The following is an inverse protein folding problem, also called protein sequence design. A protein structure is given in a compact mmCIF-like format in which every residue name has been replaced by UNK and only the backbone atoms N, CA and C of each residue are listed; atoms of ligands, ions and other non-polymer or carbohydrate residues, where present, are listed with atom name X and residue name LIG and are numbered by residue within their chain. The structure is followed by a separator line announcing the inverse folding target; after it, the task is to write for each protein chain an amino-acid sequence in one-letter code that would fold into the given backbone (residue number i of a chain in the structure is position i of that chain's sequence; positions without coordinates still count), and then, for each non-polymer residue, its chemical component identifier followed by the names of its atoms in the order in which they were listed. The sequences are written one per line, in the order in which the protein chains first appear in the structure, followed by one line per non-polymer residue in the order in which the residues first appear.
data_IF_180109087460
#
_entry.id   IF_180109087460
#
_cell.length_a   1.000
_cell.length_b   1.000
_cell.length_c   1.000
_cell.angle_alpha   90.00
_cell.angle_beta   90.00
_cell.angle_gamma   90.00
#
_symmetry.space_group_name_H-M   'P 1'
#
loop_
_entity.id
_entity.type
_entity.pdbx_description
1 polymer ?
#
# COMPACT_ATOMS: atom_id res chain seq x y z
N UNK A 1 -6.31 13.85 -14.38
CA UNK A 1 -7.37 14.14 -13.61
C UNK A 1 -7.35 15.96 -12.68
N UNK A 2 -8.68 15.94 -12.53
CA UNK A 2 -8.16 17.28 -11.75
C UNK A 2 -7.57 17.63 -10.37
N UNK A 3 -7.34 16.60 -9.56
CA UNK A 3 -6.73 16.40 -8.99
C UNK A 3 -4.53 16.57 -8.79
N UNK A 4 -4.44 15.88 -10.32
CA UNK A 4 -3.28 16.49 -10.74
C UNK A 4 -3.35 17.77 -11.63
N UNK A 5 -3.93 18.21 -11.96
CA UNK A 5 -4.08 19.71 -12.43
C UNK A 5 -3.79 20.51 -11.44
N UNK A 6 -4.09 20.69 -10.53
CA UNK A 6 -4.01 21.17 -9.23
C UNK A 6 -2.98 21.18 -8.67
N UNK A 7 -2.36 20.04 -8.79
CA UNK A 7 -1.11 19.63 -8.47
C UNK A 7 0.02 19.91 -8.91
N UNK A 8 0.11 20.24 -10.04
CA UNK A 8 0.84 20.45 -11.35
C UNK A 8 0.77 22.08 -10.95
N UNK A 9 0.02 22.90 -11.06
CA UNK A 9 0.00 24.10 -10.80
C UNK A 9 1.02 24.73 -10.02
N UNK A 10 0.51 23.92 -8.87
CA UNK A 10 1.19 24.51 -7.75
C UNK A 10 2.97 24.27 -7.44
N UNK A 11 3.12 23.06 -8.01
CA UNK A 11 4.32 22.12 -8.05
C UNK A 11 4.63 21.72 -6.49
N UNK A 12 3.61 21.27 -6.58
CA UNK A 12 3.57 20.14 -4.80
C UNK A 12 2.25 19.55 -5.45
N UNK A 13 2.91 17.91 -4.82
CA UNK A 13 1.58 16.92 -4.75
C UNK A 13 2.08 16.08 -3.98
N UNK A 14 1.35 14.93 -3.35
CA UNK A 14 1.40 14.15 -2.95
C UNK A 14 0.61 12.99 -2.75
N UNK A 15 0.75 12.05 -3.49
CA UNK A 15 -0.38 10.78 -3.62
C UNK A 15 0.21 9.32 -3.09
N UNK A 16 -0.92 8.97 -2.17
CA UNK A 16 -0.38 7.61 -1.29
C UNK A 16 -1.98 6.67 -1.70
N UNK A 17 -1.30 5.09 -1.89
CA UNK A 17 -2.45 4.74 -2.25
C UNK A 17 -2.08 3.37 -1.55
N UNK A 18 -3.11 2.64 -1.90
CA UNK A 18 -3.53 0.94 -1.11
C UNK A 18 -3.21 0.13 -1.92
N UNK A 19 -2.60 -0.95 -2.40
CA UNK A 19 -2.75 -2.31 -2.71
C UNK A 19 -3.06 -3.02 -1.44
N UNK A 20 -2.59 -3.85 -1.69
CA UNK A 20 -3.37 -5.07 -1.03
C UNK A 20 -2.14 -5.87 -0.64
N UNK A 21 -2.92 -7.38 0.62
CA UNK A 21 -1.52 -8.15 1.20
C UNK A 21 -1.28 -9.19 -0.84
N UNK A 22 0.06 -9.13 -0.27
CA UNK A 22 0.58 -9.76 -1.41
C UNK A 22 0.81 -9.24 -3.06
N UNK A 23 -0.09 -7.81 -3.06
CA UNK A 23 -0.35 -7.78 -4.32
C UNK A 23 0.86 -6.65 -4.94
N UNK A 24 2.52 -6.92 -4.22
CA UNK A 24 3.38 -5.89 -4.75
C UNK A 24 3.83 -7.09 -5.52
N UNK A 25 3.83 -8.46 -5.92
CA UNK A 25 3.89 -9.94 -6.78
C UNK A 25 2.82 -9.97 -7.70
N UNK A 26 3.56 -10.41 -8.74
CA UNK A 26 2.65 -10.77 -9.68
C UNK A 26 2.43 -11.87 -9.86
N UNK A 27 0.56 -12.38 -9.00
CA UNK A 27 0.87 -13.88 -8.61
C UNK A 27 -1.21 -13.95 -9.06
N UNK A 28 -1.49 -15.21 -9.03
CA UNK A 28 -2.73 -15.66 -8.83
C UNK A 28 -3.38 -15.61 -7.58
N UNK A 29 -4.54 -14.88 -7.50
CA UNK A 29 -5.33 -15.07 -6.86
C UNK A 29 -6.76 -16.07 -6.60
N UNK A 30 -6.51 -17.16 -5.82
CA UNK A 30 -7.76 -17.80 -6.17
C UNK A 30 -8.96 -17.50 -5.75
N UNK A 31 -10.02 -16.80 -4.73
CA UNK A 31 -10.22 -16.40 -4.10
C UNK A 31 -10.97 -14.90 -4.74
N UNK A 32 -10.26 -13.91 -4.97
CA UNK A 32 -10.73 -12.60 -5.11
C UNK A 32 -9.77 -12.40 -6.36
N UNK A 33 -10.00 -12.80 -7.83
CA UNK A 33 -8.83 -12.52 -8.43
C UNK A 33 -9.00 -11.19 -8.93
N UNK A 34 -10.26 -10.74 -9.24
CA UNK A 34 -10.64 -8.95 -9.67
C UNK A 34 -10.24 -8.43 -9.06
N UNK A 35 -10.23 -8.66 -7.48
CA UNK A 35 -9.69 -7.26 -6.10
C UNK A 35 -8.16 -7.82 -6.50
N UNK A 36 -7.56 -8.89 -6.70
CA UNK A 36 -5.87 -8.79 -6.97
C UNK A 36 -5.14 -8.26 -8.12
N UNK A 37 -6.10 -8.37 -9.18
CA UNK A 37 -5.48 -7.51 -10.32
C UNK A 37 -5.79 -6.13 -10.13
N UNK A 38 -6.87 -5.25 -9.67
CA UNK A 38 -7.41 -4.23 -9.51
C UNK A 38 -6.46 -3.67 -8.48
N UNK A 39 -5.92 -4.37 -7.49
CA UNK A 39 -4.81 -4.03 -6.45
C UNK A 39 -3.64 -3.61 -7.02
N UNK A 40 -3.27 -4.68 -7.83
CA UNK A 40 -2.03 -4.77 -8.72
C UNK A 40 -1.25 -3.61 -9.74
N UNK A 41 -2.77 -3.36 -10.15
CA UNK A 41 -2.96 -2.49 -11.21
C UNK A 41 -2.63 -1.37 -10.53
N UNK A 42 -2.81 -0.40 -9.23
CA UNK A 42 -2.66 0.31 -8.30
C UNK A 42 -1.33 0.72 -8.20
N UNK A 43 -0.75 -0.54 -8.02
CA UNK A 43 1.21 -0.40 -7.94
C UNK A 43 1.98 0.02 -9.16
N UNK A 44 1.43 -0.56 -10.38
CA UNK A 44 1.95 0.09 -12.17
C UNK A 44 0.98 1.68 -11.65
N UNK A 45 0.23 1.55 -11.61
CA UNK A 45 -0.84 3.15 -11.59
C UNK A 45 0.57 3.99 -11.09
N UNK A 46 0.83 3.66 -9.28
CA UNK A 46 1.74 4.73 -8.66
C UNK A 46 3.33 4.42 -9.29
N UNK A 47 3.66 4.09 -10.26
CA UNK A 47 5.11 4.08 -10.46
C UNK A 47 5.08 4.79 -12.18
N UNK A 48 3.67 4.69 -12.51
CA UNK A 48 3.42 5.54 -13.57
C UNK A 48 3.40 6.87 -13.71
N UNK A 49 2.73 7.37 -12.43
CA UNK A 49 2.37 8.44 -11.92
C UNK A 49 3.91 9.47 -10.95
N UNK A 50 4.47 8.17 -10.68
CA UNK A 50 6.02 8.77 -10.14
C UNK A 50 6.76 9.12 -10.93
N UNK A 51 7.34 8.42 -11.69
CA UNK A 51 7.86 9.43 -13.26
C UNK A 51 7.55 10.04 -13.76
N UNK A 52 6.44 10.11 -14.14
CA UNK A 52 5.68 11.17 -15.27
C UNK A 52 5.68 12.57 -14.56
N UNK A 53 5.01 12.65 -13.40
CA UNK A 53 4.95 13.81 -12.76
C UNK A 53 6.08 14.27 -11.35
N UNK A 54 7.19 13.81 -11.46
CA UNK A 54 8.26 13.93 -10.63
C UNK A 54 9.13 15.25 -10.70
N UNK A 55 9.13 15.85 -11.85
CA UNK A 55 9.79 17.47 -11.85
C UNK A 55 8.35 18.27 -12.28
N UNK A 56 7.55 17.95 -11.75
CA UNK A 56 6.56 18.93 -11.07
C UNK A 56 5.73 18.95 -9.80
N UNK A 57 6.82 18.30 -9.47
CA UNK A 57 7.02 18.49 -6.95
C UNK A 57 6.16 17.19 -6.92
N UNK A 58 5.86 16.16 -7.51
CA UNK A 58 4.73 15.18 -7.50
C UNK A 58 5.13 14.20 -6.97
N UNK A 59 4.53 13.20 -5.65
CA UNK A 59 5.64 12.33 -5.27
C UNK A 59 3.86 11.16 -5.11
N UNK A 60 4.26 9.96 -5.84
CA UNK A 60 3.42 9.04 -5.61
C UNK A 60 3.59 7.42 -5.32
N UNK A 61 3.38 7.20 -4.08
CA UNK A 61 3.65 6.18 -3.69
C UNK A 61 2.39 5.10 -2.89
N UNK A 62 2.65 3.43 -2.82
CA UNK A 62 1.87 2.82 -2.06
C UNK A 62 1.86 2.14 -0.97
N UNK A 63 1.31 2.00 -0.22
CA UNK A 63 1.75 0.46 0.87
C UNK A 63 0.53 -0.36 1.12
N UNK A 64 1.16 -1.32 0.94
CA UNK A 64 0.97 -2.65 0.90
C UNK A 64 0.20 -3.25 2.27
N UNK A 65 -0.65 -3.23 3.02
CA UNK A 65 -0.92 -3.40 4.01
C UNK A 65 -1.34 -5.57 4.32
N UNK A 66 -0.51 -6.07 5.20
CA UNK A 66 -1.06 -7.37 5.40
C UNK A 66 -2.00 -7.41 6.13
N UNK A 67 -2.34 -8.48 6.97
CA UNK A 67 -3.30 -8.96 7.58
C UNK A 67 -3.74 -7.95 8.87
N UNK A 68 -4.43 -6.74 8.97
CA UNK A 68 -4.15 -5.52 9.72
C UNK A 68 -5.38 -5.54 10.80
N UNK A 69 -4.69 -5.62 11.88
CA UNK A 69 -5.80 -4.91 13.03
C UNK A 69 -7.16 -3.83 12.85
N UNK A 70 -8.23 -3.83 12.15
CA UNK A 70 -8.89 -2.07 11.70
C UNK A 70 -10.17 -2.45 12.84
N UNK A 71 -9.46 -3.08 13.93
CA UNK A 71 -10.24 -3.00 15.06
C UNK A 71 -12.21 -3.28 14.96
N UNK A 72 -12.90 -3.80 13.59
CA UNK A 72 -13.61 -3.76 13.36
C UNK A 72 -13.76 -5.47 13.24
N UNK A 73 -12.99 -6.11 13.23
CA UNK A 73 -12.86 -7.58 13.34
C UNK A 73 -13.51 -8.62 14.43
N UNK A 74 -14.18 -9.08 14.17
CA UNK A 74 -14.85 -10.39 15.33
C UNK A 74 -13.37 -10.93 16.19
N UNK A 75 -13.72 -11.40 17.29
CA UNK A 75 -12.59 -11.78 18.17
C UNK A 75 -11.62 -13.29 17.17
N UNK A 76 -12.89 -14.40 17.10
CA UNK A 76 -12.54 -15.73 16.37
C UNK A 76 -11.96 -15.43 14.47
N UNK A 77 -12.22 -14.21 13.70
CA UNK A 77 -11.80 -13.93 12.96
C UNK A 77 -10.18 -13.32 13.16
N UNK A 78 -9.93 -12.50 13.83
CA UNK A 78 -8.62 -11.55 14.48
C UNK A 78 -7.32 -12.93 14.88
N UNK A 79 -7.91 -13.75 15.99
CA UNK A 79 -7.45 -15.26 15.91
C UNK A 79 -6.71 -15.84 14.53
N UNK A 80 -7.77 -15.56 13.48
CA UNK A 80 -7.71 -16.94 12.53
C UNK A 80 -6.58 -15.74 11.90
N UNK A 81 -6.98 -14.77 10.99
CA UNK A 81 -5.80 -13.74 10.88
C UNK A 81 -4.54 -13.40 11.33
N UNK A 82 -4.40 -13.57 12.67
CA UNK A 82 -3.38 -13.08 13.24
C UNK A 82 -2.24 -14.66 13.03
N UNK A 83 -2.91 -15.86 13.49
CA UNK A 83 -2.63 -17.13 12.56
C UNK A 83 -1.32 -17.05 11.63
N UNK A 84 -1.74 -16.81 10.55
CA UNK A 84 -1.12 -16.03 9.11
C UNK A 84 0.01 -15.46 8.89
N UNK A 85 0.05 -14.46 9.84
CA UNK A 85 1.40 -13.92 10.16
C UNK A 85 2.74 -15.02 10.93
N UNK A 86 3.87 -14.71 10.72
CA UNK A 86 5.38 -15.75 10.70
C UNK A 86 5.24 -15.17 12.55
N UNK A 87 4.70 -14.16 13.17
CA UNK A 87 4.74 -13.67 14.52
C UNK A 87 3.52 -13.93 15.20
N UNK A 88 2.30 -14.52 14.44
CA UNK A 88 0.87 -15.22 15.04
C UNK A 88 0.32 -13.35 15.54
N UNK A 89 0.63 -12.06 14.86
CA UNK A 89 -0.05 -11.37 15.56
C UNK A 89 -0.40 -10.50 14.27
N UNK A 90 -1.52 -9.66 14.10
CA UNK A 90 -2.04 -8.66 13.21
C UNK A 90 -0.96 -7.37 13.19
N UNK A 91 -0.89 -6.68 12.00
CA UNK A 91 -0.07 -5.07 12.21
C UNK A 91 -1.06 -4.36 12.23
N UNK A 92 -0.65 -3.73 13.56
CA UNK A 92 -1.50 -2.73 14.03
C UNK A 92 -1.66 -1.61 13.14
N UNK A 93 -2.77 -1.20 13.31
CA UNK A 93 -2.96 0.18 12.31
C UNK A 93 -1.93 1.29 12.35
N UNK A 94 -1.67 1.85 13.65
CA UNK A 94 -0.76 2.92 13.96
C UNK A 94 0.71 2.51 12.87
N UNK A 95 0.56 1.52 12.16
CA UNK A 95 2.28 1.15 11.73
C UNK A 95 1.89 1.59 10.57
N UNK A 96 0.55 1.33 9.79
CA UNK A 96 -0.08 1.74 8.68
C UNK A 96 0.36 3.02 8.54
N UNK A 97 -0.32 4.06 9.89
CA UNK A 97 -0.42 5.16 9.66
C UNK A 97 0.56 5.92 9.81
N UNK A 98 1.79 5.35 10.51
CA UNK A 98 3.27 5.74 10.46
C UNK A 98 4.05 5.92 9.22
N UNK A 99 3.77 4.63 8.15
CA UNK A 99 4.41 4.46 7.17
C UNK A 99 3.40 5.52 6.27
N UNK A 100 2.62 5.75 6.62
CA UNK A 100 1.49 6.51 5.59
C UNK A 100 2.47 8.20 5.94
N UNK A 101 2.37 8.63 6.73
CA UNK A 101 2.79 10.09 7.31
C UNK A 101 3.74 10.37 7.47
N UNK A 102 5.16 9.01 7.31
CA UNK A 102 6.63 8.99 6.45
C UNK A 102 6.86 9.10 4.96
N UNK A 103 5.55 8.76 4.29
CA UNK A 103 5.52 8.70 3.27
C UNK A 103 4.98 10.08 2.32
N UNK A 104 4.51 10.38 3.21
CA UNK A 104 3.44 11.81 2.88
C UNK A 104 4.48 13.15 3.22
N UNK A 105 5.49 13.24 4.06
CA UNK A 105 6.56 14.04 4.32
C UNK A 105 7.06 14.34 3.72
N UNK A 106 8.26 12.97 3.07
CA UNK A 106 9.40 13.00 2.83
C UNK A 106 9.36 13.03 1.15
N UNK A 107 9.66 14.00 0.24
CA UNK A 107 9.38 14.04 -1.07
C UNK A 107 10.79 13.15 -1.52
N UNK A 108 11.38 12.86 -1.11
CA UNK A 108 12.46 11.94 -1.41
C UNK A 108 12.33 10.51 -2.29
N UNK A 109 10.98 9.81 -1.38
CA UNK A 109 10.39 8.74 -1.36
C UNK A 109 9.54 8.61 -2.49
N UNK A 110 9.38 8.63 -4.13
CA UNK A 110 8.73 8.43 -5.09
C UNK A 110 8.93 7.42 -5.86
N UNK A 111 7.22 6.33 -5.72
CA UNK A 111 7.19 5.42 -6.78
C UNK A 111 7.58 3.86 -5.65
N UNK A 112 7.42 4.33 -4.62
CA UNK A 112 7.71 2.75 -3.61
C UNK A 112 6.62 2.48 -3.20
N UNK A 113 7.20 1.21 -3.23
CA UNK A 113 5.98 0.25 -2.37
C UNK A 113 6.00 -0.25 -1.84
N UNK A 114 5.80 0.11 -0.10
CA UNK A 114 5.86 -0.28 0.60
C UNK A 114 5.04 -1.43 1.65
N UNK A 115 5.57 -2.97 1.61
CA UNK A 115 4.74 -3.42 2.34
C UNK A 115 5.08 -3.52 3.84
N UNK A 116 3.33 -3.85 4.77
CA UNK A 116 3.87 -3.78 6.27
C UNK A 116 2.67 -4.52 6.48
N UNK A 117 3.32 -6.03 6.55
CA UNK A 117 3.05 -7.14 6.34
C UNK A 117 3.42 -8.38 7.09
N UNK A 118 4.34 -8.02 8.43
CA UNK A 118 4.77 -8.24 9.70
C UNK A 118 5.94 -9.62 8.73
N UNK A 119 6.09 -9.27 7.29
CA UNK A 119 6.92 -10.60 6.80
C UNK A 119 6.06 -11.24 6.04
N UNK A 120 4.80 -11.53 5.96
CA UNK A 120 4.09 -12.09 5.41
C UNK A 120 4.53 -12.47 3.81
N UNK A 121 4.51 -11.76 2.82
CA UNK A 121 5.13 -11.35 1.71
C UNK A 121 6.46 -12.27 1.47
N UNK A 122 7.32 -11.95 2.01
CA UNK A 122 8.39 -13.01 2.31
C UNK A 122 8.48 -14.30 2.73
N UNK A 123 7.87 -14.81 3.63
CA UNK A 123 7.28 -16.75 3.82
C UNK A 123 6.62 -16.93 2.37
N UNK A 124 5.59 -16.19 1.82
CA UNK A 124 4.94 -16.67 0.69
C UNK A 124 5.78 -17.22 -0.55
N UNK A 125 7.17 -16.25 -0.74
CA UNK A 125 8.06 -16.17 -1.92
C UNK A 125 8.49 -17.37 -2.45
#
# INVERSE_FOLDING_TARGET
SAALSGMKARHWGRILLFGGTETQIIRGFKTNPVYGAAKTGILSLVRSVSMGYAAAGITANAICPGFTDSGLLEEAERLNWAKKNPDGELVPLSAITDAALFLLKNSIYNGVIMPIDKGWTSFCV
#
